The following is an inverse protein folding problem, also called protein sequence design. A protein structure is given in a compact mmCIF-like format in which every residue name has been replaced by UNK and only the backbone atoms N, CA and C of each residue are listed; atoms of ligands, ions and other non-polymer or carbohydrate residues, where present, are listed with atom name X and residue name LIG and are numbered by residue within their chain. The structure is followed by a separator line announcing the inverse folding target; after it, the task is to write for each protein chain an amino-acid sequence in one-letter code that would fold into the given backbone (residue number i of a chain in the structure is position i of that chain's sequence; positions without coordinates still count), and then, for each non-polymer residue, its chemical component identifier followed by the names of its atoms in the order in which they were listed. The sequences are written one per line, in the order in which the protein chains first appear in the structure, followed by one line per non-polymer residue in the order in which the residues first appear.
data_IF_002861746206
#
_entry.id   IF_002861746206
#
_cell.length_a   1.000
_cell.length_b   1.000
_cell.length_c   1.000
_cell.angle_alpha   90.00
_cell.angle_beta   90.00
_cell.angle_gamma   90.00
#
_symmetry.space_group_name_H-M   'P 1'
#
loop_
_entity.id
_entity.type
_entity.pdbx_description
1 polymer ?
#
# COMPACT_ATOMS: atom_id res chain seq x y z
N UNK A 1 -11.22 42.20 11.70
CA UNK A 1 -10.13 42.39 10.88
C UNK A 1 -9.98 41.04 11.48
N UNK A 2 -9.66 40.11 11.21
CA UNK A 2 -9.18 38.58 11.81
C UNK A 2 -7.34 39.00 11.68
N UNK A 3 -7.20 38.52 12.59
CA UNK A 3 -5.40 38.66 13.11
C UNK A 3 -4.81 37.58 12.37
N UNK A 4 -3.57 38.12 12.17
CA UNK A 4 -2.86 37.22 11.51
C UNK A 4 -2.57 36.02 12.19
N UNK A 5 -2.60 36.16 13.11
CA UNK A 5 -2.28 34.85 14.42
C UNK A 5 -3.47 33.38 14.12
N UNK A 6 -4.91 34.54 13.78
CA UNK A 6 -5.98 33.47 13.79
C UNK A 6 -5.74 32.16 12.36
N UNK A 7 -5.40 33.01 11.33
CA UNK A 7 -5.51 32.10 9.56
C UNK A 7 -4.10 31.28 9.52
N UNK A 8 -2.99 31.58 10.54
CA UNK A 8 -1.92 30.35 10.32
C UNK A 8 -2.60 29.38 11.64
N UNK A 9 -3.18 29.39 12.49
CA UNK A 9 -3.91 28.41 13.35
C UNK A 9 -4.85 27.63 12.41
N UNK A 10 -5.52 28.40 11.77
CA UNK A 10 -6.30 27.74 11.06
C UNK A 10 -6.01 26.56 9.57
N UNK A 11 -4.40 27.33 8.87
CA UNK A 11 -4.37 26.93 8.15
C UNK A 11 -3.13 25.71 8.61
N UNK A 12 -3.00 25.67 9.96
CA UNK A 12 -2.14 24.40 10.61
C UNK A 12 -2.91 23.41 10.79
N UNK A 13 -3.61 23.67 11.42
CA UNK A 13 -5.11 22.68 11.68
C UNK A 13 -6.10 22.00 10.16
N UNK A 14 -6.04 22.90 9.22
CA UNK A 14 -6.66 22.30 8.26
C UNK A 14 -5.92 21.48 7.11
N UNK A 15 -4.26 21.43 7.23
CA UNK A 15 -3.14 20.37 7.16
C UNK A 15 -3.61 18.93 7.87
N UNK A 16 -2.76 19.40 9.38
CA UNK A 16 -2.76 18.42 10.15
C UNK A 16 -4.59 17.29 9.96
N UNK A 17 -5.22 17.62 9.34
CA UNK A 17 -6.82 17.00 9.34
C UNK A 17 -6.46 16.47 8.34
N UNK A 18 -5.70 16.62 7.34
CA UNK A 18 -5.95 16.52 5.81
C UNK A 18 -4.74 15.16 5.56
N UNK A 19 -3.65 15.03 6.50
CA UNK A 19 -2.74 14.40 6.82
C UNK A 19 -3.40 12.86 7.31
N UNK A 20 -4.02 13.13 8.63
CA UNK A 20 -4.80 11.89 9.56
C UNK A 20 -6.16 11.61 8.09
N UNK A 21 -6.56 12.23 7.56
CA UNK A 21 -7.70 11.48 6.58
C UNK A 21 -7.17 10.51 5.57
N UNK A 22 -5.99 11.24 5.25
CA UNK A 22 -5.31 10.25 4.48
C UNK A 22 -4.73 8.96 4.74
N UNK A 23 -4.00 8.87 6.24
CA UNK A 23 -3.55 7.57 6.92
C UNK A 23 -4.58 7.35 7.01
N UNK A 24 -6.06 7.28 7.55
CA UNK A 24 -6.72 6.89 7.72
C UNK A 24 -7.46 5.79 6.30
N UNK A 25 -7.54 6.72 5.39
CA UNK A 25 -7.78 5.88 4.25
C UNK A 25 -6.82 4.96 3.91
N UNK A 26 -6.17 4.97 4.04
CA UNK A 26 -4.77 4.42 3.49
C UNK A 26 -4.87 2.84 4.67
N UNK A 27 -5.00 2.92 5.92
CA UNK A 27 -5.53 1.80 6.67
C UNK A 27 -7.13 1.31 6.51
N UNK A 28 -7.77 1.61 5.88
CA UNK A 28 -8.69 1.20 5.71
C UNK A 28 -8.45 0.32 3.91
N UNK A 29 -8.00 0.88 3.42
CA UNK A 29 -7.75 -0.02 1.95
C UNK A 29 -6.70 -1.26 2.65
N UNK A 30 -5.85 -0.94 3.40
CA UNK A 30 -4.98 -2.23 3.97
C UNK A 30 -5.99 -3.22 4.66
N UNK A 31 -6.89 -2.70 5.55
CA UNK A 31 -7.85 -3.83 5.73
C UNK A 31 -8.86 -4.44 4.59
N UNK A 32 -8.75 -4.12 3.38
CA UNK A 32 -9.76 -4.41 2.40
C UNK A 32 -9.17 -5.28 1.34
N UNK A 33 -8.03 -4.98 1.47
CA UNK A 33 -6.82 -5.62 1.06
C UNK A 33 -6.56 -6.94 1.34
N UNK A 34 -6.60 -7.11 3.12
CA UNK A 34 -6.32 -8.08 3.37
C UNK A 34 -7.45 -9.32 3.82
N UNK A 35 -8.47 -8.36 3.85
CA UNK A 35 -9.62 -9.66 3.78
C UNK A 35 -10.09 -10.07 2.47
N UNK A 36 -9.45 -9.53 1.44
CA UNK A 36 -10.24 -9.88 0.27
C UNK A 36 -8.78 -11.29 -0.04
N UNK A 37 -8.28 -10.76 0.25
CA UNK A 37 -6.82 -12.05 0.04
C UNK A 37 -6.85 -12.69 1.09
N UNK A 38 -7.84 -12.66 2.48
CA UNK A 38 -7.35 -14.13 3.25
C UNK A 38 -8.10 -15.20 2.61
N UNK A 39 -9.25 -15.40 2.04
CA UNK A 39 -9.73 -16.18 1.37
C UNK A 39 -8.92 -16.70 0.34
N UNK A 40 -9.83 -18.03 0.13
CA UNK A 40 -8.47 -19.42 -0.23
C UNK A 40 -9.11 -18.83 -2.21
N UNK A 41 -9.76 -18.26 -2.35
CA UNK A 41 -9.65 -17.76 -3.92
C UNK A 41 -9.28 -16.36 -4.20
N UNK A 42 -8.81 -15.87 -3.12
CA UNK A 42 -8.23 -14.71 -2.92
C UNK A 42 -6.93 -14.56 -2.45
N UNK A 43 -6.62 -15.86 -2.20
CA UNK A 43 -4.85 -16.51 -2.30
C UNK A 43 -4.48 -16.73 -3.50
N UNK A 44 -5.47 -17.34 -4.01
CA UNK A 44 -4.82 -17.99 -5.62
C UNK A 44 -5.02 -16.36 -6.36
N UNK A 45 -5.73 -15.98 -6.67
CA UNK A 45 -5.72 -14.45 -7.42
C UNK A 45 -4.44 -13.96 -6.89
N UNK A 46 -4.33 -13.53 -5.89
CA UNK A 46 -2.89 -12.95 -5.35
C UNK A 46 -1.55 -13.48 -5.71
N UNK A 47 -1.45 -14.66 -5.58
CA UNK A 47 -0.76 -15.68 -6.48
C UNK A 47 -0.63 -15.18 -7.71
N UNK A 48 -1.79 -15.45 -8.31
CA UNK A 48 -1.17 -15.12 -9.75
C UNK A 48 -1.11 -14.18 -10.34
N UNK A 49 -1.55 -12.75 -9.68
CA UNK A 49 -0.68 -11.70 -9.69
C UNK A 49 0.34 -11.16 -9.30
N UNK A 50 0.72 -12.08 -8.30
CA UNK A 50 2.41 -11.68 -8.02
C UNK A 50 3.26 -12.99 -9.26
N UNK A 51 2.71 -14.11 -9.76
CA UNK A 51 3.41 -14.41 -10.46
C UNK A 51 3.42 -13.85 -11.77
N UNK A 52 2.47 -13.19 -12.63
CA UNK A 52 2.42 -12.32 -13.18
C UNK A 52 3.53 -10.90 -13.54
N UNK A 53 3.31 -10.55 -12.30
CA UNK A 53 4.19 -9.21 -11.74
C UNK A 53 6.03 -9.47 -11.95
N UNK A 54 6.34 -10.79 -12.29
CA UNK A 54 7.48 -11.66 -11.70
C UNK A 54 8.16 -11.28 -10.73
N UNK A 55 7.36 -11.42 -9.04
CA UNK A 55 7.38 -11.10 -7.85
C UNK A 55 8.45 -12.28 -7.67
N UNK A 56 8.25 -13.81 -7.93
CA UNK A 56 9.21 -14.56 -7.32
C UNK A 56 10.06 -15.00 -8.20
N UNK A 57 10.50 -14.35 -9.60
CA UNK A 57 11.74 -14.12 -10.32
C UNK A 57 12.97 -13.64 -10.00
N UNK A 58 13.74 -14.41 -9.48
CA UNK A 58 15.19 -13.72 -9.16
C UNK A 58 16.28 -13.32 -10.14
N UNK A 59 16.05 -13.54 -11.58
CA UNK A 59 16.33 -13.71 -12.63
C UNK A 59 16.09 -12.65 -13.56
N UNK A 60 15.51 -11.51 -13.19
CA UNK A 60 15.27 -10.42 -13.83
C UNK A 60 15.77 -9.26 -14.30
N UNK A 61 15.85 -9.43 -15.71
CA UNK A 61 17.25 -8.33 -16.38
C UNK A 61 16.72 -7.35 -17.65
N UNK A 62 15.54 -7.58 -17.44
CA UNK A 62 15.06 -6.42 -18.37
C UNK A 62 14.36 -5.38 -18.04
N UNK A 63 14.95 -3.75 -17.91
CA UNK A 63 14.18 -3.06 -17.26
C UNK A 63 12.54 -2.94 -16.69
N UNK A 64 11.68 -3.75 -18.19
CA UNK A 64 10.15 -3.60 -17.97
C UNK A 64 9.84 -4.66 -17.33
N UNK A 65 10.64 -5.87 -16.99
CA UNK A 65 10.49 -6.73 -15.88
C UNK A 65 10.85 -6.36 -14.20
N UNK A 66 11.95 -5.25 -14.46
CA UNK A 66 12.17 -4.68 -12.95
C UNK A 66 11.28 -4.06 -12.50
N UNK A 67 10.43 -3.11 -13.41
CA UNK A 67 9.45 -2.43 -13.17
C UNK A 67 7.59 -3.05 -12.97
N UNK A 68 7.76 -4.56 -13.37
CA UNK A 68 6.67 -5.18 -12.82
C UNK A 68 7.03 -5.90 -11.40
N UNK A 69 8.08 -6.11 -11.44
CA UNK A 69 8.42 -6.79 -9.70
C UNK A 69 8.52 -5.84 -8.60
N UNK A 70 9.16 -4.16 -8.79
CA UNK A 70 9.17 -3.28 -8.17
C UNK A 70 7.65 -2.63 -7.60
N UNK A 71 6.95 -3.30 -8.63
CA UNK A 71 4.98 -2.80 -8.66
C UNK A 71 4.46 -3.91 -7.71
N UNK A 72 5.21 -5.19 -7.75
CA UNK A 72 4.39 -6.44 -7.05
C UNK A 72 4.66 -6.00 -5.67
N UNK A 73 5.95 -5.85 -5.38
CA UNK A 73 6.69 -4.87 -3.87
C UNK A 73 6.04 -4.47 -3.32
N UNK A 74 5.60 -2.99 -4.32
CA UNK A 74 4.68 -2.04 -3.75
C UNK A 74 3.54 -3.05 -3.46
N UNK A 75 3.08 -3.48 -3.83
CA UNK A 75 1.36 -4.28 -3.64
C UNK A 75 1.65 -4.73 -2.49
N UNK A 76 2.53 -5.90 -2.46
CA UNK A 76 2.77 -6.32 -0.65
C UNK A 76 2.57 -5.12 0.33
N UNK A 77 3.75 -4.39 0.07
CA UNK A 77 4.58 -3.64 1.11
C UNK A 77 3.15 -2.03 1.46
N UNK A 78 2.63 -2.09 0.81
CA UNK A 78 1.80 -0.59 0.38
C UNK A 78 0.91 -1.25 0.43
N UNK A 79 -0.02 -2.12 0.07
CA UNK A 79 -1.45 -2.84 0.14
C UNK A 79 -2.11 -3.47 1.04
N UNK A 80 -1.03 -4.47 1.41
CA UNK A 80 -1.22 -5.44 1.94
C UNK A 80 -0.78 -5.33 3.44
N UNK A 81 0.12 -4.27 3.31
CA UNK A 81 0.84 -3.60 4.86
C UNK A 81 1.70 -5.00 5.55
N UNK A 82 2.22 -5.54 4.23
CA UNK A 82 3.30 -6.53 5.16
C UNK A 82 4.36 -5.41 5.20
N UNK A 83 5.27 -5.78 5.84
CA UNK A 83 6.58 -4.78 6.57
C UNK A 83 7.52 -5.94 6.27
N UNK A 84 7.71 -6.82 6.22
CA UNK A 84 8.70 -7.92 6.19
C UNK A 84 8.36 -9.32 5.41
N UNK A 85 9.08 -9.48 4.56
CA UNK A 85 8.97 -10.54 3.39
C UNK A 85 8.30 -12.19 4.33
N UNK A 86 8.50 -12.40 5.84
CA UNK A 86 7.61 -13.27 6.52
C UNK A 86 6.33 -13.29 7.08
N UNK A 87 5.95 -12.39 6.10
CA UNK A 87 4.46 -11.92 6.51
C UNK A 87 3.35 -12.27 5.29
N UNK A 88 4.34 -12.64 4.08
CA UNK A 88 3.63 -12.96 3.04
C UNK A 88 2.86 -14.41 2.95
N UNK A 89 3.46 -15.41 3.97
CA UNK A 89 3.10 -17.04 4.09
C UNK A 89 1.61 -16.84 4.65
N UNK A 90 1.91 -15.56 5.92
CA UNK A 90 0.46 -15.38 6.97
C UNK A 90 -0.55 -14.63 6.54
N UNK A 91 -0.60 -13.73 5.72
CA UNK A 91 -1.47 -13.07 4.33
C UNK A 91 -2.67 -14.14 4.13
#
# INVERSE_FOLDING_TARGET
MVSDTDFDEIMGTLDENKEDKIIEADKRMVECFRRVFSTDDGKRVLHQLLTDLNFFNYQIISPQEIALNNYAKFMIFKRLGCNNDKQISDA
#
